data_IF_970895197850
#
_entry.id   IF_970895197850
#
_cell.length_a   1.000
_cell.length_b   1.000
_cell.length_c   1.000
_cell.angle_alpha   90.00
_cell.angle_beta   90.00
_cell.angle_gamma   90.00
#
_symmetry.space_group_name_H-M   'P 1'
#
loop_
_entity.id
_entity.type
_entity.pdbx_description
1 polymer ?
#
# COMPACT_ATOMS: atom_id res chain seq x y z
N UNK A 1 13.59 -6.22 19.82
CA UNK A 1 14.46 -5.92 18.68
C UNK A 1 13.84 -5.13 17.85
N UNK A 2 14.51 -4.21 17.20
CA UNK A 2 13.93 -3.41 16.33
C UNK A 2 14.82 -3.95 14.77
N UNK A 3 14.12 -3.86 13.61
CA UNK A 3 14.43 -4.47 12.72
C UNK A 3 13.87 -3.39 11.37
N UNK A 4 15.08 -2.71 10.59
CA UNK A 4 14.98 -2.17 9.31
C UNK A 4 14.88 -3.00 8.04
N UNK A 5 14.28 -2.34 7.51
CA UNK A 5 13.82 -3.11 6.63
C UNK A 5 15.30 -3.21 5.42
N UNK A 6 15.06 -4.57 4.61
CA UNK A 6 16.45 -5.08 3.81
C UNK A 6 15.75 -5.05 2.62
N UNK A 7 16.81 -3.96 1.92
CA UNK A 7 16.30 -4.42 0.27
C UNK A 7 17.12 -5.09 -0.04
N UNK A 8 16.45 -5.96 -0.84
CA UNK A 8 17.25 -7.39 -0.97
C UNK A 8 16.28 -7.89 -2.78
N UNK A 9 16.75 -8.20 -3.63
CA UNK A 9 16.00 -8.98 -4.76
C UNK A 9 14.24 -9.96 -4.38
N UNK A 10 14.69 -10.48 -3.31
CA UNK A 10 13.10 -11.07 -2.22
C UNK A 10 12.63 -9.90 -2.31
N UNK A 11 12.67 -9.00 -1.46
CA UNK A 11 11.90 -7.90 -0.95
C UNK A 11 11.48 -6.70 -2.14
N UNK A 12 12.30 -6.80 -3.39
CA UNK A 12 11.87 -6.24 -4.42
C UNK A 12 10.58 -6.88 -5.23
N UNK A 13 10.80 -8.36 -5.34
CA UNK A 13 9.96 -9.01 -5.43
C UNK A 13 8.50 -9.00 -5.17
N UNK A 14 9.02 -9.12 -3.28
CA UNK A 14 7.96 -9.01 -2.98
C UNK A 14 6.41 -7.50 -3.46
N UNK A 15 7.86 -6.38 -2.82
CA UNK A 15 6.58 -5.11 -3.00
C UNK A 15 6.06 -5.12 -4.59
N UNK A 16 6.55 -6.11 -5.79
CA UNK A 16 5.68 -5.67 -6.95
C UNK A 16 4.48 -6.64 -6.56
N UNK A 17 4.08 -7.75 -5.36
CA UNK A 17 3.33 -8.95 -4.85
C UNK A 17 2.20 -7.78 -4.14
N UNK A 18 2.39 -6.49 -3.74
CA UNK A 18 1.90 -5.53 -2.85
C UNK A 18 0.05 -5.08 -3.14
N UNK A 19 -0.83 -5.93 -4.26
CA UNK A 19 -1.94 -5.91 -4.62
C UNK A 19 -2.62 -7.55 -3.92
N UNK A 20 -1.88 -8.27 -3.77
CA UNK A 20 -1.98 -9.68 -3.08
C UNK A 20 -2.59 -9.38 -1.63
N UNK A 21 -2.38 -8.27 -1.03
CA UNK A 21 -2.63 -8.13 -0.02
C UNK A 21 -3.09 -6.46 0.77
N UNK A 22 -3.21 -5.54 -0.13
CA UNK A 22 -3.45 -4.17 -0.16
C UNK A 22 -4.68 -3.89 -0.95
N UNK A 23 -5.67 -3.16 -0.35
CA UNK A 23 -6.75 -3.66 -1.14
C UNK A 23 -7.90 -4.41 -0.74
N UNK A 24 -7.53 -5.65 -0.17
CA UNK A 24 -8.20 -6.89 0.20
C UNK A 24 -8.90 -6.20 1.44
N UNK A 25 -10.18 -6.42 1.65
CA UNK A 25 -11.01 -6.17 2.65
C UNK A 25 -11.11 -5.07 3.28
N UNK A 26 -11.03 -3.84 2.27
CA UNK A 26 -10.63 -2.71 2.40
C UNK A 26 -9.83 -1.96 3.12
N UNK A 27 -9.03 -2.94 3.30
CA UNK A 27 -7.24 -2.42 4.04
C UNK A 27 -6.38 -2.58 3.41
N UNK A 28 -5.23 -1.04 3.54
CA UNK A 28 -4.65 -0.78 2.59
C UNK A 28 -3.23 -0.77 3.62
N UNK A 29 -2.13 -1.38 2.84
CA UNK A 29 -0.84 -1.00 4.11
C UNK A 29 0.21 0.14 3.37
N UNK A 30 1.24 0.16 4.29
CA UNK A 30 2.15 1.36 3.83
C UNK A 30 3.24 1.40 4.99
N UNK A 31 4.50 1.78 4.58
CA UNK A 31 5.66 1.79 5.78
C UNK A 31 6.94 1.63 4.60
N UNK A 32 7.70 1.41 5.20
CA UNK A 32 9.61 1.87 4.60
C UNK A 32 9.89 0.54 4.15
N UNK A 33 8.42 -0.83 4.08
CA UNK A 33 9.11 -2.26 3.22
C UNK A 33 8.50 -2.14 2.30
N UNK A 34 7.83 -0.95 1.70
CA UNK A 34 7.69 -0.94 -0.08
C UNK A 34 8.42 0.30 -0.70
N UNK A 35 9.39 0.23 -0.23
CA UNK A 35 10.73 1.05 -1.27
C UNK A 35 12.18 0.13 -0.58
N UNK A 36 12.91 1.31 -0.36
CA UNK A 36 14.27 0.87 -0.14
C UNK A 36 14.72 0.75 1.53
N UNK A 37 13.64 1.32 2.25
CA UNK A 37 13.61 1.10 4.20
C UNK A 37 13.67 2.23 4.26
N UNK A 38 13.52 3.44 4.24
CA UNK A 38 14.08 5.01 4.07
C UNK A 38 12.76 5.35 4.79
N UNK A 39 12.82 6.57 5.10
CA UNK A 39 11.74 7.32 6.30
C UNK A 39 10.56 8.06 5.08
N UNK A 40 11.27 8.56 4.15
CA UNK A 40 10.74 8.68 2.87
C UNK A 40 10.20 7.63 1.87
N UNK A 41 10.36 6.49 2.30
CA UNK A 41 9.46 5.22 1.48
C UNK A 41 8.21 4.96 2.36
N UNK A 42 8.48 5.76 3.70
CA UNK A 42 6.96 5.44 4.74
C UNK A 42 6.29 6.44 4.01
N UNK A 43 6.38 7.77 3.99
CA UNK A 43 5.75 8.69 3.51
C UNK A 43 5.15 8.61 2.07
N UNK A 44 5.81 7.90 1.42
CA UNK A 44 5.47 7.81 -0.27
C UNK A 44 4.56 7.06 -0.46
N UNK A 45 4.50 5.68 0.10
CA UNK A 45 3.87 4.34 0.39
C UNK A 45 2.51 4.54 1.08
N UNK A 46 2.75 6.08 1.92
CA UNK A 46 1.33 5.93 2.73
C UNK A 46 0.41 6.91 1.48
N UNK A 47 0.92 8.08 1.14
CA UNK A 47 0.25 8.70 0.17
C UNK A 47 -0.47 7.78 -0.98
N UNK A 48 0.16 6.57 -1.17
CA UNK A 48 -0.16 5.90 -2.09
C UNK A 48 -1.40 4.83 -1.62
N UNK A 49 -1.46 4.53 -0.24
CA UNK A 49 -2.74 3.81 0.35
C UNK A 49 -3.21 4.69 0.82
N UNK A 50 -3.73 5.93 0.74
CA UNK A 50 -4.43 6.68 1.13
C UNK A 50 -5.50 7.15 -0.27
N UNK A 51 -4.61 7.06 -1.28
CA UNK A 51 -4.92 7.21 -2.58
C UNK A 51 -6.09 6.26 -3.32
N UNK A 52 -5.54 4.98 -3.16
CA UNK A 52 -6.23 3.64 -3.41
C UNK A 52 -7.51 3.26 -2.51
N UNK A 53 -7.00 3.97 -1.34
CA UNK A 53 -8.53 3.95 -0.43
C UNK A 53 -9.68 4.98 -0.92
N UNK A 54 -8.92 6.33 -1.61
CA UNK A 54 -10.26 6.91 -1.75
C UNK A 54 -11.00 6.58 -3.01
N UNK A 55 -9.87 6.12 -3.94
CA UNK A 55 -10.31 5.18 -5.46
C UNK A 55 -11.25 3.81 -4.91
N UNK A 56 -10.85 3.21 -3.62
CA UNK A 56 -12.37 2.22 -3.98
C UNK A 56 -13.55 2.82 -2.88
N UNK A 57 -13.40 4.20 -1.86
CA UNK A 57 -14.33 4.72 -1.61
C UNK A 57 -15.50 5.33 -2.50
N UNK A 58 -14.56 6.11 -3.55
CA UNK A 58 -15.55 6.63 -4.94
C UNK A 58 -16.22 5.82 -5.80
N UNK A 59 -15.72 4.41 -5.91
CA UNK A 59 -15.95 3.37 -6.46
C UNK A 59 -17.60 2.98 -5.56
N UNK A 60 -17.40 2.35 -4.52
CA UNK A 60 -18.76 2.01 -3.83
C UNK A 60 -19.56 3.34 -3.55
N UNK A 61 -19.29 4.57 -3.57
CA UNK A 61 -20.35 5.59 -3.70
C UNK A 61 -20.95 5.79 -5.23
N UNK A 62 -19.99 5.37 -6.04
CA UNK A 62 -20.91 5.51 -7.52
C UNK A 62 -21.97 4.35 -7.66
N UNK A 63 -21.69 3.19 -7.10
CA UNK A 63 -22.65 1.77 -7.57
C UNK A 63 -23.81 2.38 -6.18
N UNK A 64 -23.05 2.77 -5.14
CA UNK A 64 -24.34 3.03 -4.17
C UNK A 64 -25.39 3.94 -4.87
N UNK A 65 -25.15 5.11 -5.73
CA UNK A 65 -26.25 5.78 -6.28
C UNK A 65 -26.44 5.25 -7.65
N UNK A 66 -26.45 4.21 -8.23
CA UNK A 66 -26.81 3.21 -9.42
C UNK A 66 -27.67 2.72 -8.86
N UNK A 67 -28.17 2.20 -8.01
CA UNK A 67 -28.84 1.30 -7.66
C UNK A 67 -30.36 2.23 -7.06
#
# INVERSE_FOLDING_TARGET
>A
YYEHPLYTEKSVNAQARRHEISGCNRTFYCGAYWGNGFHEDGVVSALKAVEEFKELEHELMSLSRAS
#
